data_IF_929921610977
#
_entry.id   IF_929921610977
#
_cell.length_a   1.000
_cell.length_b   1.000
_cell.length_c   1.000
_cell.angle_alpha   90.00
_cell.angle_beta   90.00
_cell.angle_gamma   90.00
#
_symmetry.space_group_name_H-M   'P 1'
#
loop_
_entity.id
_entity.type
_entity.pdbx_description
1 polymer ?
#
# COMPACT_ATOMS: atom_id res chain seq x y z
N UNK A 1 -19.66 6.13 -28.54
CA UNK A 1 -19.44 6.85 -27.28
C UNK A 1 -20.54 6.26 -26.36
N UNK A 2 -20.11 5.27 -25.20
CA UNK A 2 -21.02 4.94 -24.06
C UNK A 2 -22.04 5.77 -23.50
N UNK A 3 -23.33 5.84 -22.88
CA UNK A 3 -23.81 6.26 -22.40
C UNK A 3 -23.77 7.18 -20.78
N UNK A 4 -23.88 8.32 -20.70
CA UNK A 4 -23.56 9.10 -19.46
C UNK A 4 -24.37 8.27 -18.15
N UNK A 5 -23.92 8.14 -17.02
CA UNK A 5 -24.13 7.06 -16.26
C UNK A 5 -24.89 8.19 -15.55
N UNK A 6 -26.44 7.44 -15.41
CA UNK A 6 -27.24 8.36 -14.09
C UNK A 6 -27.66 7.95 -13.21
N UNK A 7 -28.90 9.01 -12.44
CA UNK A 7 -28.79 8.64 -11.04
C UNK A 7 -29.18 7.01 -11.15
N UNK A 8 -29.87 6.86 -11.11
CA UNK A 8 -31.03 5.18 -11.92
C UNK A 8 -29.49 4.19 -12.00
N UNK A 9 -28.53 4.13 -12.75
CA UNK A 9 -27.35 3.51 -12.56
C UNK A 9 -26.30 3.43 -11.70
N UNK A 10 -26.18 4.50 -10.85
CA UNK A 10 -25.74 4.60 -9.96
C UNK A 10 -25.88 3.94 -8.74
N UNK A 11 -27.59 4.10 -8.52
CA UNK A 11 -28.06 3.01 -7.65
C UNK A 11 -28.17 1.85 -7.80
N UNK A 12 -28.31 1.26 -8.81
CA UNK A 12 -28.26 -0.18 -9.48
C UNK A 12 -27.02 -0.84 -9.01
N UNK A 13 -25.71 0.05 -9.28
CA UNK A 13 -24.01 -0.41 -9.06
C UNK A 13 -24.35 -0.21 -7.55
N UNK A 14 -24.42 0.61 -6.78
CA UNK A 14 -24.36 0.45 -5.56
C UNK A 14 -25.23 -0.70 -4.65
N UNK A 15 -26.66 -1.45 -4.98
CA UNK A 15 -27.27 -1.72 -4.46
C UNK A 15 -26.48 -3.34 -4.99
N UNK A 16 -26.11 -3.54 -6.15
CA UNK A 16 -25.21 -4.92 -6.96
C UNK A 16 -23.91 -4.97 -5.79
N UNK A 17 -23.14 -3.90 -4.93
CA UNK A 17 -22.22 -3.92 -4.32
C UNK A 17 -22.69 -4.68 -3.27
N UNK A 18 -23.82 -4.16 -2.63
CA UNK A 18 -24.26 -4.55 -1.32
C UNK A 18 -24.52 -6.34 -1.29
N UNK A 19 -25.31 -6.10 -2.39
CA UNK A 19 -25.89 -7.75 -2.48
C UNK A 19 -24.74 -8.86 -3.06
N UNK A 20 -23.83 -8.06 -3.26
CA UNK A 20 -22.48 -9.42 -3.62
C UNK A 20 -21.34 -9.46 -2.48
N UNK A 21 -22.20 -8.43 -0.91
CA UNK A 21 -21.51 -9.02 0.03
C UNK A 21 -22.38 -9.77 0.93
N UNK A 22 -23.45 -10.19 0.63
CA UNK A 22 -24.30 -10.73 1.08
C UNK A 22 -24.86 -11.99 0.80
N UNK A 23 -24.82 -13.00 -0.70
CA UNK A 23 -24.87 -13.39 -1.76
C UNK A 23 -24.41 -13.34 -2.61
N UNK A 24 -23.39 -15.13 -2.67
CA UNK A 24 -21.91 -15.68 -3.54
C UNK A 24 -23.17 -15.36 -5.10
N UNK A 25 -24.11 -14.50 -5.84
CA UNK A 25 -24.82 -14.56 -6.81
C UNK A 25 -24.47 -13.31 -7.67
N UNK A 26 -23.94 -13.28 -8.64
CA UNK A 26 -23.67 -12.45 -9.83
C UNK A 26 -24.77 -12.26 -10.61
N UNK A 27 -25.93 -11.17 -10.04
CA UNK A 27 -27.28 -10.94 -11.14
C UNK A 27 -26.54 -10.08 -12.44
N UNK A 28 -26.55 -9.66 -13.61
CA UNK A 28 -26.60 -9.00 -14.74
C UNK A 28 -26.85 -7.95 -14.19
N UNK A 29 -26.65 -6.39 -14.72
CA UNK A 29 -27.05 -5.73 -14.59
C UNK A 29 -28.54 -5.14 -14.77
N UNK A 30 -29.03 -5.68 -16.50
CA UNK A 30 -30.33 -5.53 -16.55
C UNK A 30 -31.04 -6.37 -15.83
N UNK A 31 -31.18 -7.75 -15.40
CA UNK A 31 -31.91 -8.56 -14.11
C UNK A 31 -32.30 -7.39 -12.61
N UNK A 32 -30.77 -7.00 -12.80
CA UNK A 32 -31.19 -6.06 -11.46
C UNK A 32 -31.82 -4.37 -11.63
N UNK A 33 -31.73 -4.21 -13.19
CA UNK A 33 -32.33 -2.64 -13.43
C UNK A 33 -33.99 -3.18 -13.34
N UNK A 34 -33.99 -4.27 -13.49
CA UNK A 34 -35.75 -4.58 -13.81
C UNK A 34 -36.20 -4.74 -12.77
N UNK A 35 -35.49 -5.16 -11.60
CA UNK A 35 -35.93 -5.61 -10.05
C UNK A 35 -36.10 -4.26 -9.39
N UNK A 36 -35.02 -3.75 -9.46
CA UNK A 36 -34.87 -2.15 -8.28
C UNK A 36 -35.57 -0.96 -9.50
N UNK A 37 -36.14 -1.41 -10.75
CA UNK A 37 -36.80 0.47 -11.13
C UNK A 37 -38.18 0.39 -10.28
N UNK A 38 -38.89 -0.23 -9.87
CA UNK A 38 -39.91 0.13 -8.52
C UNK A 38 -39.76 0.12 -7.46
N UNK A 39 -38.70 0.27 -7.39
CA UNK A 39 -38.20 0.79 -5.65
C UNK A 39 -37.59 1.81 -5.95
N UNK A 40 -36.59 2.04 -7.09
CA UNK A 40 -36.16 3.35 -7.16
C UNK A 40 -37.72 4.26 -7.74
N UNK A 41 -38.70 4.00 -8.44
CA UNK A 41 -39.47 4.66 -8.61
C UNK A 41 -40.48 5.29 -7.33
N UNK A 42 -40.79 4.26 -6.27
CA UNK A 42 -41.13 4.73 -4.73
C UNK A 42 -40.50 5.70 -4.04
N UNK A 43 -38.76 5.87 -4.28
CA UNK A 43 -38.17 6.63 -3.46
C UNK A 43 -38.27 7.77 -3.58
N UNK A 44 -38.08 8.88 -2.36
CA UNK A 44 -38.33 10.19 -2.70
C UNK A 44 -37.72 11.03 -3.11
N UNK A 45 -37.71 12.27 -4.01
CA UNK A 45 -36.17 12.91 -4.35
C UNK A 45 -35.31 13.05 -3.89
N UNK A 46 -35.66 13.15 -2.33
CA UNK A 46 -34.03 13.19 -1.43
C UNK A 46 -33.31 12.01 -1.49
N UNK A 47 -33.87 10.71 -0.90
CA UNK A 47 -32.98 9.74 -1.58
C UNK A 47 -32.78 9.13 -2.49
N UNK A 48 -33.28 9.83 -3.99
CA UNK A 48 -32.40 10.15 -5.42
C UNK A 48 -31.57 10.82 -5.44
N UNK A 49 -31.30 11.86 -4.55
CA UNK A 49 -30.63 13.02 -4.64
C UNK A 49 -29.05 12.35 -4.48
N UNK A 50 -29.36 11.57 -3.40
CA UNK A 50 -27.38 10.88 -3.17
C UNK A 50 -27.07 10.30 -4.25
N UNK A 51 -27.43 9.55 -5.18
CA UNK A 51 -27.34 8.93 -6.02
C UNK A 51 -27.16 10.02 -7.02
N UNK A 52 -27.67 11.12 -7.39
CA UNK A 52 -27.47 11.93 -8.46
C UNK A 52 -26.07 12.21 -7.82
N UNK A 53 -25.86 12.15 -6.85
CA UNK A 53 -24.24 13.00 -6.56
C UNK A 53 -23.26 11.95 -6.65
N UNK A 54 -23.81 10.60 -6.41
CA UNK A 54 -22.75 9.82 -7.19
C UNK A 54 -22.67 9.59 -8.56
N UNK A 55 -23.84 9.90 -9.40
CA UNK A 55 -23.76 9.53 -10.34
C UNK A 55 -22.83 11.01 -11.21
N UNK A 56 -22.71 11.54 -10.25
CA UNK A 56 -21.90 13.35 -10.90
C UNK A 56 -20.17 12.45 -10.75
N UNK A 57 -20.04 12.14 -9.68
CA UNK A 57 -18.53 11.62 -9.24
C UNK A 57 -18.41 10.37 -9.57
N UNK A 58 -18.88 9.64 -10.27
CA UNK A 58 -18.88 8.56 -11.95
C UNK A 58 -18.38 9.24 -12.74
N UNK A 59 -19.16 9.92 -13.41
CA UNK A 59 -19.45 11.16 -14.60
C UNK A 59 -18.09 11.58 -14.84
N UNK A 60 -17.95 12.17 -13.74
CA UNK A 60 -16.71 12.96 -13.04
C UNK A 60 -14.97 12.35 -13.32
N UNK A 61 -15.05 11.45 -13.12
CA UNK A 61 -14.20 9.96 -12.93
C UNK A 61 -14.03 9.89 -14.29
N UNK A 62 -14.77 10.23 -15.28
CA UNK A 62 -14.75 10.20 -16.49
C UNK A 62 -14.06 10.84 -17.27
N UNK A 63 -14.82 12.36 -16.89
CA UNK A 63 -13.82 13.79 -17.56
C UNK A 63 -12.26 13.47 -17.49
N UNK A 64 -11.62 12.76 -16.64
CA UNK A 64 -10.39 12.53 -16.19
C UNK A 64 -10.02 11.85 -17.70
N UNK A 65 -9.42 12.37 -18.64
CA UNK A 65 -8.69 12.06 -19.72
C UNK A 65 -7.49 11.51 -19.02
N UNK A 66 -7.36 9.50 -18.63
CA UNK A 66 -6.26 9.33 -18.04
C UNK A 66 -5.18 9.24 -19.09
N UNK A 67 -4.14 10.11 -19.01
CA UNK A 67 -3.17 10.41 -19.89
C UNK A 67 -2.43 8.64 -20.05
N UNK A 68 -2.22 8.31 -21.28
CA UNK A 68 -1.61 7.30 -21.37
C UNK A 68 -0.48 6.38 -21.03
N UNK A 69 0.02 7.42 -20.02
CA UNK A 69 1.10 7.43 -19.08
C UNK A 69 0.67 6.61 -17.82
N UNK A 70 -0.58 7.22 -17.70
CA UNK A 70 -0.94 6.26 -15.98
C UNK A 70 -1.89 5.05 -16.57
N UNK A 71 -1.92 4.69 -18.09
CA UNK A 71 -2.44 3.43 -18.30
C UNK A 71 -1.55 2.54 -18.33
N UNK A 72 -0.09 2.57 -18.90
CA UNK A 72 1.24 2.47 -18.60
C UNK A 72 1.18 1.45 -17.25
N UNK A 73 1.26 3.11 -16.44
CA UNK A 73 1.94 2.91 -15.05
C UNK A 73 0.83 1.75 -14.61
N UNK A 74 -0.58 1.92 -14.63
CA UNK A 74 -1.68 1.11 -13.53
C UNK A 74 -1.66 -0.73 -14.66
N UNK A 75 -0.90 -0.75 -15.84
CA UNK A 75 -0.72 -2.16 -16.45
C UNK A 75 1.04 -2.55 -15.68
N UNK A 76 1.65 -1.67 -15.81
CA UNK A 76 2.96 -2.26 -15.19
C UNK A 76 3.10 -2.81 -13.50
N UNK A 77 1.85 -1.83 -13.08
CA UNK A 77 1.77 -2.27 -11.70
C UNK A 77 1.29 -3.67 -11.33
N UNK A 78 -0.01 -3.73 -11.99
CA UNK A 78 -0.68 -5.12 -12.07
C UNK A 78 0.09 -6.11 -12.82
N UNK A 79 0.75 -6.02 -13.75
CA UNK A 79 2.20 -7.17 -14.10
C UNK A 79 3.27 -7.21 -12.73
N UNK A 80 3.65 -6.58 -12.16
CA UNK A 80 4.34 -6.62 -10.95
C UNK A 80 4.14 -7.17 -9.80
N UNK A 81 2.32 -7.09 -10.02
CA UNK A 81 1.46 -7.44 -8.92
C UNK A 81 1.87 -8.82 -8.37
N UNK A 82 1.34 -9.09 -9.84
CA UNK A 82 1.31 -10.78 -9.93
C UNK A 82 2.88 -11.38 -10.31
N UNK A 83 3.65 -11.14 -10.87
CA UNK A 83 5.07 -11.65 -10.36
C UNK A 83 5.36 -11.46 -8.95
N UNK A 84 5.28 -10.69 -8.11
CA UNK A 84 5.45 -10.43 -6.89
C UNK A 84 4.58 -11.47 -5.90
N UNK A 85 3.23 -11.74 -6.67
CA UNK A 85 2.94 -13.11 -6.23
C UNK A 85 3.21 -14.16 -6.09
N UNK A 86 3.52 -14.50 -7.37
CA UNK A 86 4.61 -16.00 -7.83
C UNK A 86 6.11 -15.81 -7.23
N UNK A 87 6.38 -14.62 -7.14
CA UNK A 87 7.79 -15.19 -6.76
C UNK A 87 7.59 -15.55 -4.75
N UNK A 88 6.03 -14.85 -4.17
CA UNK A 88 6.43 -15.64 -2.69
C UNK A 88 5.73 -17.05 -2.95
N UNK A 89 5.00 -17.22 -3.85
CA UNK A 89 4.04 -18.50 -3.89
C UNK A 89 5.18 -19.78 -3.80
N UNK A 90 6.68 -19.14 -4.77
CA UNK A 90 7.85 -19.99 -5.13
C UNK A 90 8.64 -19.99 -3.06
N UNK A 91 8.92 -18.84 -3.15
CA UNK A 91 9.33 -18.59 -1.96
C UNK A 91 8.91 -19.57 -0.48
N UNK A 92 7.68 -19.13 -0.39
CA UNK A 92 7.08 -20.29 0.58
C UNK A 92 6.69 -21.62 0.27
N UNK A 93 6.96 -22.35 -0.85
CA UNK A 93 6.88 -23.39 -1.40
C UNK A 93 8.29 -24.09 -1.32
N UNK A 94 9.49 -23.25 -1.11
CA UNK A 94 10.60 -23.99 -1.32
C UNK A 94 11.43 -24.26 0.23
N UNK A 95 10.62 -22.88 1.49
CA UNK A 95 10.80 -23.08 2.36
C UNK A 95 10.33 -24.41 3.08
N UNK A 96 10.95 -24.78 3.87
CA UNK A 96 10.36 -25.78 5.30
C UNK A 96 9.89 -25.13 6.45
N UNK A 97 9.06 -25.91 7.25
CA UNK A 97 8.21 -25.00 8.31
C UNK A 97 9.43 -24.66 9.69
N UNK A 98 10.29 -25.72 9.49
CA UNK A 98 11.18 -25.14 10.40
C UNK A 98 12.63 -24.43 9.87
N UNK A 99 12.53 -23.57 9.03
CA UNK A 99 13.43 -22.68 8.14
C UNK A 99 12.59 -21.98 8.25
N UNK A 100 11.12 -21.69 8.11
CA UNK A 100 10.23 -20.56 8.20
C UNK A 100 10.15 -19.84 9.77
N UNK A 101 10.11 -20.50 10.98
CA UNK A 101 10.24 -20.26 11.93
C UNK A 101 11.79 -19.44 12.13
N UNK A 102 12.79 -19.15 11.54
CA UNK A 102 13.81 -18.72 11.73
C UNK A 102 14.10 -17.27 10.73
N UNK A 103 13.08 -17.56 9.36
CA UNK A 103 13.45 -16.85 8.32
C UNK A 103 13.25 -15.43 8.83
N UNK A 104 14.22 -14.53 7.98
CA UNK A 104 14.00 -13.38 8.48
C UNK A 104 13.02 -12.01 7.25
N UNK A 105 11.94 -11.52 8.06
CA UNK A 105 10.58 -10.63 7.25
C UNK A 105 10.98 -9.95 7.57
N UNK A 106 10.52 -8.42 6.82
CA UNK A 106 11.40 -7.23 6.90
C UNK A 106 9.47 -6.36 6.50
N UNK A 107 9.00 -5.95 7.67
CA UNK A 107 7.83 -4.54 7.23
C UNK A 107 8.34 -3.74 7.39
N UNK A 108 7.91 -3.21 6.45
CA UNK A 108 8.32 -1.76 5.75
C UNK A 108 7.01 -0.56 5.79
N UNK A 109 6.93 0.58 6.67
CA UNK A 109 6.15 1.78 5.97
C UNK A 109 7.05 3.12 5.78
N UNK A 110 6.32 3.67 4.82
CA UNK A 110 7.08 4.91 3.96
C UNK A 110 6.15 6.36 4.30
N UNK A 111 5.98 7.28 4.76
CA UNK A 111 5.31 8.19 4.46
C UNK A 111 5.74 9.05 3.38
N UNK A 112 5.37 9.55 2.68
CA UNK A 112 5.75 10.76 1.65
C UNK A 112 5.75 12.24 1.43
N UNK A 113 6.72 12.77 0.87
CA UNK A 113 6.06 14.37 1.59
C UNK A 113 5.25 14.87 0.28
N UNK A 114 4.59 14.03 -0.59
CA UNK A 114 3.69 14.57 -1.48
C UNK A 114 2.42 13.68 -1.56
N UNK A 115 1.51 14.24 -2.09
CA UNK A 115 0.22 12.87 -1.73
C UNK A 115 -0.09 12.95 -3.97
N UNK A 116 -0.59 12.14 -3.80
CA UNK A 116 -0.69 11.35 -4.94
C UNK A 116 -1.08 11.57 -6.16
N UNK A 117 -1.71 12.95 -6.29
CA UNK A 117 -1.78 13.49 -7.61
C UNK A 117 -0.69 14.41 -7.85
N UNK A 118 0.43 14.13 -6.95
CA UNK A 118 1.54 15.15 -7.71
C UNK A 118 1.93 14.08 -8.13
N UNK A 119 1.89 12.78 -8.13
CA UNK A 119 2.71 11.88 -8.52
C UNK A 119 4.80 11.95 -8.03
N UNK A 120 4.61 12.87 -6.77
CA UNK A 120 6.17 13.21 -6.65
C UNK A 120 6.29 12.36 -5.20
N UNK A 121 6.58 10.92 -5.21
CA UNK A 121 7.00 9.93 -4.53
C UNK A 121 8.21 10.24 -3.93
N UNK A 122 8.57 11.00 -3.11
CA UNK A 122 9.99 11.24 -2.42
C UNK A 122 9.54 10.75 -0.63
N UNK A 123 10.30 9.96 -0.34
CA UNK A 123 10.07 9.17 1.20
C UNK A 123 9.85 10.83 2.18
N UNK A 124 9.31 10.66 3.04
CA UNK A 124 9.52 11.82 4.46
C UNK A 124 10.21 11.12 5.42
N UNK A 125 9.58 9.70 5.52
CA UNK A 125 10.03 8.98 6.65
C UNK A 125 10.21 7.30 6.18
N UNK A 126 11.01 6.77 6.49
CA UNK A 126 11.29 5.40 6.41
C UNK A 126 11.53 4.43 8.01
N UNK A 127 10.23 3.87 7.70
CA UNK A 127 10.45 3.10 9.44
C UNK A 127 10.31 1.42 8.87
N UNK A 128 11.22 0.64 9.05
CA UNK A 128 11.27 -0.87 8.76
C UNK A 128 11.83 -1.70 9.78
N UNK A 129 10.79 -2.34 10.35
CA UNK A 129 11.27 -3.39 10.91
C UNK A 129 11.40 -4.86 10.80
N UNK A 130 12.87 -5.72 11.25
CA UNK A 130 13.21 -7.01 11.22
C UNK A 130 12.41 -7.86 11.86
N UNK A 131 11.99 -8.94 11.70
CA UNK A 131 11.37 -10.28 12.61
C UNK A 131 11.36 -11.92 12.05
N UNK A 132 11.40 -12.56 12.44
CA UNK A 132 11.04 -14.13 12.81
C UNK A 132 10.20 -14.63 14.06
N UNK A 133 9.55 -15.59 13.01
CA UNK A 133 8.44 -16.66 14.30
C UNK A 133 8.80 -16.49 15.09
N UNK A 134 10.51 -17.14 15.71
CA UNK A 134 10.76 -17.80 16.36
C UNK A 134 10.93 -16.66 17.76
N UNK A 135 11.45 -15.28 17.39
CA UNK A 135 12.08 -14.72 17.94
C UNK A 135 11.27 -13.21 18.28
N UNK A 136 10.49 -13.36 17.61
CA UNK A 136 9.56 -11.79 17.06
C UNK A 136 10.35 -11.10 16.48
N UNK A 137 10.40 -9.62 17.32
CA UNK A 137 10.89 -8.69 16.70
C UNK A 137 12.33 -8.59 16.92
N UNK A 138 13.22 -8.11 15.95
CA UNK A 138 14.70 -8.26 15.97
C UNK A 138 15.50 -7.29 15.98
N UNK A 139 15.14 -6.21 14.50
CA UNK A 139 15.77 -5.23 14.41
C UNK A 139 14.62 -3.66 14.29
N UNK A 140 14.74 -2.80 13.97
CA UNK A 140 14.04 -1.39 13.38
C UNK A 140 14.93 -0.63 13.18
N UNK A 141 14.58 -0.07 11.86
CA UNK A 141 14.98 1.17 11.07
C UNK A 141 14.47 1.79 11.32
N UNK A 142 14.38 3.54 11.53
CA UNK A 142 13.53 4.95 11.03
C UNK A 142 14.15 5.95 11.14
N UNK A 143 14.12 6.68 9.99
CA UNK A 143 14.72 7.49 9.59
C UNK A 143 13.80 8.54 8.80
N UNK A 144 13.75 10.05 9.69
CA UNK A 144 13.39 11.16 9.07
C UNK A 144 13.91 11.17 7.91
N UNK A 145 13.10 11.95 6.28
CA UNK A 145 13.95 12.59 5.07
C UNK A 145 13.83 13.51 4.82
N UNK A 146 14.69 14.24 4.89
CA UNK A 146 14.75 15.82 4.48
C UNK A 146 14.45 16.16 3.11
N UNK A 147 13.64 17.21 2.65
CA UNK A 147 13.61 17.61 1.42
C UNK A 147 14.00 19.16 1.32
N UNK A 148 14.54 20.03 2.08
CA UNK A 148 14.10 21.69 2.47
C UNK A 148 15.21 21.69 0.55
N UNK A 149 16.57 21.24 0.52
CA UNK A 149 16.99 21.90 -0.09
C UNK A 149 16.55 21.20 -1.80
N UNK A 150 15.77 19.75 -1.91
CA UNK A 150 15.40 19.18 -2.96
C UNK A 150 14.07 19.10 -4.02
N UNK A 151 13.24 19.87 -2.76
CA UNK A 151 11.85 20.19 -3.23
C UNK A 151 11.41 20.64 -4.30
N UNK A 152 10.42 19.78 -4.99
CA UNK A 152 9.84 20.40 -6.58
C UNK A 152 9.05 21.62 -6.60
N UNK A 153 9.57 22.28 -7.53
CA UNK A 153 9.04 23.99 -7.52
C UNK A 153 7.55 23.25 -7.92
N UNK A 154 6.41 24.49 -7.35
CA UNK A 154 5.22 24.43 -8.12
C UNK A 154 4.45 23.48 -6.96
N UNK A 155 4.72 23.00 -6.11
CA UNK A 155 4.43 21.99 -5.23
C UNK A 155 3.74 21.84 -3.83
N UNK A 156 4.48 23.11 -3.54
CA UNK A 156 4.79 23.26 -2.03
C UNK A 156 3.53 23.90 -1.16
N UNK A 157 2.08 23.89 -1.83
CA UNK A 157 1.12 24.17 -1.19
C UNK A 157 0.27 23.00 -0.66
N UNK A 158 0.91 21.96 -1.78
CA UNK A 158 -0.44 20.69 -1.56
C UNK A 158 0.42 19.45 -0.84
N UNK A 159 2.06 19.67 -0.74
CA UNK A 159 3.10 19.29 -0.01
C UNK A 159 2.66 19.56 1.56
N UNK A 160 2.56 20.72 1.72
CA UNK A 160 2.60 21.61 3.23
C UNK A 160 0.79 20.86 3.46
N UNK A 161 0.05 20.87 2.66
CA UNK A 161 -1.60 20.44 2.82
C UNK A 161 -1.20 18.37 3.31
N UNK A 162 -0.68 18.33 2.47
CA UNK A 162 -0.50 16.77 2.83
C UNK A 162 0.04 16.51 4.25
N UNK A 163 1.10 16.83 4.15
CA UNK A 163 1.88 16.88 5.85
C UNK A 163 1.14 16.97 6.87
N UNK A 164 0.74 18.25 6.54
CA UNK A 164 -0.13 19.35 8.18
C UNK A 164 -1.50 17.85 8.35
N UNK A 165 -1.98 17.21 7.11
CA UNK A 165 -2.99 16.27 7.77
C UNK A 165 -2.53 14.67 8.00
N UNK A 166 -1.75 14.49 7.27
CA UNK A 166 -1.04 13.11 7.30
C UNK A 166 0.04 12.58 8.31
N UNK A 167 1.34 13.03 8.71
CA UNK A 167 2.30 12.41 9.04
C UNK A 167 3.25 13.89 9.50
N UNK A 168 2.33 15.18 9.69
CA UNK A 168 2.88 15.55 10.70
C UNK A 168 4.49 16.53 10.36
N UNK A 169 4.99 15.69 9.45
CA UNK A 169 6.56 16.00 9.41
C UNK A 169 6.79 17.54 8.02
N UNK A 170 7.46 18.41 8.70
CA UNK A 170 7.69 19.71 7.83
C UNK A 170 8.92 19.28 6.58
N UNK A 171 8.37 19.87 5.42
CA UNK A 171 9.07 19.40 4.25
C UNK A 171 10.50 20.43 4.41
N UNK A 172 10.21 21.36 4.82
CA UNK A 172 10.84 23.36 5.12
C UNK A 172 11.81 22.65 6.17
N UNK A 173 12.05 21.82 6.96
CA UNK A 173 12.43 22.52 8.30
C UNK A 173 14.23 21.33 8.03
N UNK A 174 15.09 22.65 7.99
CA UNK A 174 16.44 22.31 7.70
C UNK A 174 17.24 21.06 8.45
N UNK A 175 16.76 20.91 9.40
CA UNK A 175 17.23 19.86 10.86
C UNK A 175 16.75 18.39 10.02
N UNK A 176 16.11 18.05 9.46
CA UNK A 176 15.75 16.52 8.40
C UNK A 176 16.99 16.37 7.89
N UNK A 177 17.81 15.36 8.27
CA UNK A 177 18.80 14.40 7.56
C UNK A 177 18.24 14.57 6.10
N UNK A 178 19.42 14.90 4.78
CA UNK A 178 19.59 15.04 3.79
C UNK A 178 20.75 14.24 3.28
N UNK A 179 21.57 13.97 3.87
CA UNK A 179 22.22 12.95 3.01
C UNK A 179 21.64 11.88 3.09
N UNK A 180 21.04 11.54 1.40
CA UNK A 180 20.70 10.53 0.76
C UNK A 180 21.85 9.47 0.67
N UNK A 181 23.02 9.67 0.65
CA UNK A 181 23.87 8.67 0.31
C UNK A 181 23.82 7.51 1.47
N UNK A 182 23.92 8.26 2.60
CA UNK A 182 24.23 7.84 3.96
C UNK A 182 22.73 7.42 4.44
N UNK A 183 22.06 8.02 4.15
CA UNK A 183 20.44 7.31 4.67
C UNK A 183 20.42 5.95 3.61
N UNK A 184 20.36 5.89 2.47
CA UNK A 184 20.09 4.49 1.62
C UNK A 184 21.26 3.93 1.55
N UNK A 185 22.41 4.11 1.94
CA UNK A 185 23.62 3.30 2.82
C UNK A 185 23.39 2.64 4.06
N UNK A 186 22.80 3.19 5.26
CA UNK A 186 22.31 3.14 6.25
C UNK A 186 21.35 1.66 6.40
N UNK A 187 19.92 2.26 5.36
CA UNK A 187 18.92 1.23 4.93
C UNK A 187 19.37 0.27 4.49
N UNK A 188 20.52 -0.07 3.23
CA UNK A 188 20.35 -0.82 3.25
C UNK A 188 21.07 -2.09 3.68
N UNK A 189 22.00 -1.17 4.74
CA UNK A 189 22.93 -2.03 5.86
C UNK A 189 21.94 -2.92 6.43
N UNK A 190 20.84 -2.03 6.77
CA UNK A 190 19.88 -2.59 7.77
C UNK A 190 19.40 -3.96 7.07
N UNK A 191 18.75 -3.24 5.43
CA UNK A 191 18.46 -5.15 4.85
C UNK A 191 19.42 -6.17 4.97
N UNK A 192 20.66 -5.91 4.66
CA UNK A 192 21.33 -7.00 4.30
C UNK A 192 21.75 -7.58 5.76
N UNK A 193 21.74 -7.55 6.78
CA UNK A 193 22.30 -7.64 8.16
C UNK A 193 24.23 -7.61 7.96
N UNK A 194 24.57 -6.94 7.04
CA UNK A 194 26.17 -7.24 6.68
C UNK A 194 26.45 -5.18 6.19
N UNK A 195 27.67 -5.02 6.57
CA UNK A 195 28.37 -3.91 6.24
C UNK A 195 28.78 -4.31 4.92
N UNK A 196 28.01 -3.06 3.71
CA UNK A 196 28.33 -3.07 2.48
C UNK A 196 29.69 -1.91 2.31
N UNK A 197 30.73 -2.65 2.04
CA UNK A 197 31.47 -1.79 1.44
C UNK A 197 31.41 -0.70 0.08
N UNK A 198 31.00 -0.97 -0.52
CA UNK A 198 30.48 -0.48 -1.78
C UNK A 198 28.64 -0.62 -2.64
N UNK A 199 28.18 0.08 -2.81
CA UNK A 199 26.85 0.25 -2.99
C UNK A 199 26.56 0.42 -4.70
N UNK A 200 27.73 -0.02 -5.50
CA UNK A 200 27.70 0.05 -7.40
C UNK A 200 27.78 -1.16 -7.39
N UNK A 201 27.37 -2.26 -6.53
CA UNK A 201 27.48 -3.80 -7.14
C UNK A 201 26.51 -3.82 -7.95
N UNK A 202 26.28 -4.12 -9.45
CA UNK A 202 25.12 -4.70 -10.42
C UNK A 202 24.32 -5.74 -10.10
N UNK A 203 24.51 -6.29 -8.82
CA UNK A 203 24.55 -7.47 -8.43
C UNK A 203 23.75 -7.29 -7.19
N UNK A 204 23.09 -6.61 -6.91
CA UNK A 204 22.63 -6.31 -5.39
C UNK A 204 21.26 -6.53 -5.13
N UNK A 205 21.36 -8.04 -4.36
CA UNK A 205 20.05 -9.21 -4.31
C UNK A 205 19.36 -8.58 -2.64
N UNK A 206 18.34 -7.45 -2.73
CA UNK A 206 17.97 -7.28 -1.80
C UNK A 206 16.65 -7.97 -0.95
N UNK A 207 16.57 -8.44 0.28
CA UNK A 207 15.78 -9.33 0.59
C UNK A 207 14.23 -8.48 0.10
N UNK A 208 13.09 -9.31 0.42
CA UNK A 208 11.71 -8.64 -0.03
C UNK A 208 11.42 -8.14 1.14
N UNK A 209 10.63 -6.89 0.81
CA UNK A 209 9.89 -6.14 2.15
C UNK A 209 8.53 -5.78 1.77
N UNK A 210 7.68 -5.93 2.84
CA UNK A 210 6.50 -5.85 3.10
C UNK A 210 5.62 -4.85 3.79
N UNK A 211 4.75 -4.22 2.65
CA UNK A 211 4.26 -3.26 3.31
C UNK A 211 2.26 -3.80 3.31
N UNK A 212 1.65 -2.69 4.44
CA UNK A 212 0.10 -3.24 3.89
C UNK A 212 -0.04 -2.71 2.49
N UNK A 213 -1.33 -3.43 2.43
CA UNK A 213 -2.50 -2.83 1.03
C UNK A 213 -3.63 -2.28 1.81
N UNK A 214 -3.94 -0.83 1.05
CA UNK A 214 -5.21 -0.51 1.29
C UNK A 214 -5.95 -0.63 -0.03
N UNK A 215 -5.85 -0.29 -1.51
CA UNK A 215 -6.34 -0.57 -2.44
C UNK A 215 -4.84 -1.20 -3.17
N UNK A 216 -5.69 -2.55 -4.22
CA UNK A 216 -5.04 -3.34 -4.89
C UNK A 216 -3.48 -2.60 -5.37
N UNK A 217 -2.56 -2.71 -4.87
CA UNK A 217 -0.95 -2.55 -5.17
C UNK A 217 -0.52 -1.10 -4.85
N UNK A 218 -1.71 0.02 -4.62
CA UNK A 218 -1.11 1.67 -4.39
C UNK A 218 -0.48 1.57 -2.96
N UNK A 219 -0.20 1.18 -2.10
CA UNK A 219 0.62 1.48 -1.55
C UNK A 219 2.10 0.58 -1.11
N UNK A 220 2.30 0.07 -2.14
CA UNK A 220 3.16 -1.11 -2.84
C UNK A 220 4.15 -0.14 -3.66
N UNK A 221 3.34 0.15 -4.72
CA UNK A 221 4.01 1.55 -5.47
C UNK A 221 4.05 2.12 -4.90
N UNK A 222 3.46 3.13 -4.13
CA UNK A 222 4.46 4.26 -3.33
C UNK A 222 5.47 4.47 -2.46
N UNK A 223 5.53 3.35 -1.69
CA UNK A 223 6.65 2.85 -0.93
C UNK A 223 7.86 2.58 -2.15
N UNK A 224 7.87 1.44 -3.11
CA UNK A 224 8.27 1.31 -4.01
C UNK A 224 8.95 2.40 -5.09
N UNK A 225 8.42 3.30 -5.10
CA UNK A 225 8.39 4.28 -6.20
C UNK A 225 8.91 5.57 -5.13
N UNK A 226 8.80 5.28 -3.86
CA UNK A 226 9.54 6.51 -2.95
C UNK A 226 11.14 5.79 -2.32
N UNK A 227 11.46 4.81 -2.59
CA UNK A 227 13.01 4.32 -2.38
C UNK A 227 13.31 4.38 -3.70
N UNK A 228 12.85 3.87 -4.76
CA UNK A 228 14.02 4.01 -6.01
C UNK A 228 13.80 5.63 -6.66
N UNK A 229 12.79 6.79 -5.80
CA UNK A 229 13.30 8.29 -5.88
C UNK A 229 14.63 8.50 -5.30
N UNK A 230 14.56 7.84 -4.24
CA UNK A 230 15.42 8.33 -2.89
C UNK A 230 16.91 7.27 -3.83
N UNK A 231 17.14 6.30 -4.19
CA UNK A 231 18.30 5.86 -4.55
C UNK A 231 18.62 6.20 -5.87
N UNK A 232 17.74 6.70 -7.16
CA UNK A 232 17.86 7.63 -8.17
C UNK A 232 18.87 8.85 -7.79
N UNK A 233 18.11 9.88 -6.69
CA UNK A 233 18.45 10.71 -6.06
C UNK A 233 20.65 10.49 -5.88
N UNK A 234 20.85 9.81 -5.39
CA UNK A 234 22.35 8.88 -4.85
C UNK A 234 22.56 8.88 -6.04
N UNK A 235 21.89 8.02 -7.25
CA UNK A 235 22.43 7.24 -8.67
C UNK A 235 22.17 7.89 -9.68
N UNK A 236 22.36 9.09 -10.06
CA UNK A 236 21.46 9.92 -11.23
C UNK A 236 21.73 9.45 -12.63
N UNK A 237 22.94 8.45 -12.60
CA UNK A 237 23.60 8.24 -14.10
C UNK A 237 22.87 6.91 -14.47
N UNK A 238 21.97 5.94 -13.66
CA UNK A 238 21.73 4.93 -13.81
C UNK A 238 20.25 5.16 -15.14
N UNK A 239 20.61 5.06 -16.08
CA UNK A 239 19.78 4.81 -17.29
C UNK A 239 18.69 4.54 -17.29
N UNK A 240 17.36 5.45 -17.32
CA UNK A 240 16.00 5.57 -16.95
C UNK A 240 15.61 4.51 -18.36
N UNK A 241 15.94 4.57 -19.36
CA UNK A 241 15.44 3.46 -20.31
C UNK A 241 15.54 1.68 -19.87
N UNK A 242 16.80 1.55 -19.11
CA UNK A 242 16.75 0.14 -18.33
C UNK A 242 16.98 -0.03 -17.03
N UNK A 243 16.55 0.62 -16.51
CA UNK A 243 16.29 0.61 -14.69
C UNK A 243 15.85 -0.30 -13.98
N UNK A 244 15.78 -1.39 -14.02
CA UNK A 244 15.43 -2.33 -12.75
C UNK A 244 15.71 -2.14 -11.49
N UNK A 245 14.48 -2.10 -10.77
CA UNK A 245 14.02 -1.69 -9.40
C UNK A 245 14.97 -2.82 -8.58
N UNK A 246 15.60 -2.48 -7.70
CA UNK A 246 16.38 -3.56 -6.67
C UNK A 246 15.65 -3.88 -5.62
N UNK A 247 14.38 -2.79 -5.44
CA UNK A 247 13.44 -2.95 -4.46
C UNK A 247 12.34 -3.86 -4.42
N UNK A 248 12.19 -5.28 -3.56
CA UNK A 248 11.08 -6.17 -3.73
C UNK A 248 9.92 -5.99 -3.09
N UNK A 249 8.61 -5.41 -3.32
CA UNK A 249 8.10 -4.91 -2.05
C UNK A 249 6.87 -5.92 -2.47
N UNK A 250 6.61 -6.53 -1.19
CA UNK A 250 5.45 -7.16 -1.38
C UNK A 250 3.93 -6.60 -0.25
N UNK A 251 2.95 -7.32 -0.57
CA UNK A 251 1.71 -7.16 0.66
C UNK A 251 2.29 -7.51 2.46
N UNK A 252 1.87 -7.32 3.25
CA UNK A 252 1.28 -8.05 4.17
C UNK A 252 0.53 -9.15 4.12
N UNK A 253 -0.66 -8.56 3.64
CA UNK A 253 -1.40 -9.58 3.72
C UNK A 253 -1.57 -10.79 2.86
N UNK A 254 -0.41 -11.01 2.08
CA UNK A 254 -0.24 -11.85 1.48
C UNK A 254 0.97 -12.97 2.39
N UNK A 255 1.83 -12.01 2.48
CA UNK A 255 2.73 -12.73 3.81
C UNK A 255 2.23 -13.56 4.77
N UNK A 256 1.14 -12.92 5.28
CA UNK A 256 0.86 -13.50 6.47
C UNK A 256 -0.40 -14.74 6.21
N UNK A 257 -0.86 -14.50 4.65
CA UNK A 257 -1.38 -15.60 3.98
C UNK A 257 -0.56 -17.11 4.10
N UNK A 258 0.57 -16.70 3.29
CA UNK A 258 1.44 -17.86 3.24
C UNK A 258 1.65 -18.12 4.35
N UNK A 259 2.28 -17.73 5.21
CA UNK A 259 2.77 -18.21 6.49
C UNK A 259 1.75 -18.81 7.13
N UNK A 260 0.34 -18.50 7.39
CA UNK A 260 -0.67 -19.17 7.74
C UNK A 260 -1.21 -20.40 7.04
N UNK A 261 -0.97 -20.76 5.77
CA UNK A 261 -1.10 -21.85 5.15
C UNK A 261 0.00 -22.60 4.98
N UNK A 262 0.69 -22.25 5.14
CA UNK A 262 2.32 -23.36 5.50
C UNK A 262 2.24 -23.60 6.99
N UNK A 263 1.93 -22.92 8.33
CA UNK A 263 2.09 -23.59 9.28
C UNK A 263 0.50 -23.91 9.64
N UNK A 264 -0.04 -24.16 8.90
CA UNK A 264 -1.93 -25.34 8.82
C UNK A 264 -3.01 -24.79 9.98
N UNK A 265 -2.36 -22.99 10.18
CA UNK A 265 -3.31 -22.59 11.19
C UNK A 265 -4.55 -22.73 10.62
N UNK A 266 -5.62 -23.06 11.89
CA UNK A 266 -6.99 -23.17 11.40
C UNK A 266 -7.29 -21.45 11.49
N UNK A 267 -6.61 -20.84 10.96
CA UNK A 267 -7.70 -19.51 10.52
C UNK A 267 -9.07 -19.83 9.18
N UNK A 268 -9.48 -19.72 10.19
CA UNK A 268 -11.02 -19.57 9.48
C UNK A 268 -11.31 -19.74 8.00
N UNK A 269 -10.96 -20.58 6.57
CA UNK A 269 -10.62 -19.92 5.72
C UNK A 269 -11.76 -19.26 4.70
N UNK A 270 -12.81 -18.73 6.10
CA UNK A 270 -14.05 -18.14 5.05
C UNK A 270 -13.41 -16.44 5.06
N UNK A 271 -12.26 -16.23 6.67
CA UNK A 271 -11.89 -15.07 6.79
C UNK A 271 -10.66 -14.71 5.80
N UNK A 272 -10.40 -15.05 4.82
CA UNK A 272 -9.10 -14.73 4.19
C UNK A 272 -9.46 -14.64 2.88
N UNK A 273 -10.50 -15.20 2.28
CA UNK A 273 -11.19 -15.40 0.91
C UNK A 273 -11.56 -14.01 0.40
N UNK A 274 -12.04 -13.37 1.80
CA UNK A 274 -12.60 -12.04 1.67
C UNK A 274 -11.65 -10.90 1.73
N UNK A 275 -12.03 -10.13 1.26
CA UNK A 275 -10.91 -8.79 1.53
C UNK A 275 -10.61 -7.86 2.82
N UNK A 276 -10.78 -9.02 3.72
CA UNK A 276 -10.71 -8.66 4.96
C UNK A 276 -9.01 -8.26 4.90
N UNK A 277 -9.18 -7.11 5.91
CA UNK A 277 -8.21 -5.89 5.99
C UNK A 277 -6.82 -6.42 7.22
N UNK A 278 -5.61 -6.27 6.61
CA UNK A 278 -4.77 -7.37 8.11
C UNK A 278 -4.99 -6.87 9.36
N UNK A 279 -6.24 -5.74 9.53
CA UNK A 279 -6.53 -5.60 10.67
C UNK A 279 -8.01 -7.04 11.09
N UNK A 280 -8.26 -7.35 10.24
CA UNK A 280 -9.42 -8.45 10.37
C UNK A 280 -8.38 -9.74 10.40
N UNK A 281 -7.69 -9.97 9.99
CA UNK A 281 -6.86 -10.91 9.80
C UNK A 281 -6.03 -10.96 11.65
N UNK A 282 -5.97 -10.04 12.33
CA UNK A 282 -4.91 -9.75 13.62
C UNK A 282 -5.70 -10.01 14.75
N UNK A 283 -6.99 -9.84 13.83
CA UNK A 283 -8.44 -9.99 15.05
C UNK A 283 -8.64 -11.34 15.85
N UNK A 284 -8.18 -12.50 14.90
CA UNK A 284 -8.75 -14.12 14.89
C UNK A 284 -7.23 -14.65 15.21
N UNK A 285 -6.34 -14.13 15.51
CA UNK A 285 -4.93 -14.51 15.47
C UNK A 285 -5.44 -14.84 17.40
N UNK A 286 -4.79 -15.95 18.12
CA UNK A 286 -4.95 -15.97 19.68
C UNK A 286 -4.19 -14.91 20.33
N UNK A 287 -4.39 -14.34 21.76
CA UNK A 287 -3.66 -12.97 22.41
C UNK A 287 -2.25 -13.58 22.25
N UNK A 288 -1.87 -14.74 22.66
CA UNK A 288 -0.68 -14.91 23.46
C UNK A 288 0.65 -14.51 22.24
N UNK A 289 -0.02 -14.64 20.74
CA UNK A 289 1.10 -14.11 19.45
C UNK A 289 0.68 -12.28 18.95
N UNK A 290 -0.06 -12.14 19.73
CA UNK A 290 -0.54 -10.79 19.64
C UNK A 290 0.77 -9.26 19.33
N UNK A 291 1.78 -9.33 20.18
CA UNK A 291 3.12 -8.63 20.26
C UNK A 291 3.28 -7.93 19.03
N UNK A 292 3.83 -8.69 17.91
CA UNK A 292 4.14 -8.79 16.76
C UNK A 292 3.90 -7.20 16.39
N UNK A 293 2.47 -7.59 16.16
CA UNK A 293 1.43 -6.74 15.39
C UNK A 293 0.71 -5.35 15.65
N UNK A 294 0.94 -4.90 16.51
CA UNK A 294 0.32 -3.93 17.07
C UNK A 294 0.97 -2.37 16.48
N UNK A 295 1.89 -2.55 15.55
CA UNK A 295 2.74 -1.30 14.65
C UNK A 295 1.42 -0.88 13.65
N UNK A 296 1.07 -1.40 12.87
CA UNK A 296 0.16 -1.42 12.11
C UNK A 296 -1.47 -0.45 12.14
N UNK A 297 -1.47 -0.06 12.90
CA UNK A 297 -2.81 0.62 13.85
C UNK A 297 -2.45 2.39 13.45
N UNK A 298 -2.84 2.88 12.63
CA UNK A 298 -2.54 3.78 11.90
C UNK A 298 -3.27 4.25 10.88
N UNK A 299 -4.68 3.78 9.87
CA UNK A 299 -5.63 4.45 9.29
C UNK A 299 -6.66 3.70 9.08
N UNK A 300 -7.62 4.19 10.16
CA UNK A 300 -9.15 4.22 9.20
C UNK A 300 -10.15 4.16 10.75
N UNK A 301 -11.09 5.04 10.64
CA UNK A 301 -12.08 5.83 11.45
C UNK A 301 -11.72 6.58 12.13
N UNK A 302 -12.25 7.70 12.52
CA UNK A 302 -12.43 9.21 13.45
C UNK A 302 -13.38 8.06 14.69
N UNK A 303 -12.20 8.48 15.88
CA UNK A 303 -12.35 8.70 17.40
C UNK A 303 -10.93 8.29 18.06
N UNK A 304 -10.31 9.00 18.60
CA UNK A 304 -8.92 8.95 19.69
C UNK A 304 -7.60 8.59 18.74
N UNK A 305 -7.47 9.89 18.85
CA UNK A 305 -5.58 9.86 18.43
C UNK A 305 -4.77 9.30 19.45
N UNK A 306 -4.70 8.35 19.62
CA UNK A 306 -3.22 8.58 20.08
C UNK A 306 -2.03 7.71 19.48
N UNK A 307 -1.26 9.00 19.62
CA UNK A 307 0.27 9.13 18.92
C UNK A 307 1.21 7.48 18.93
N UNK A 308 1.72 7.22 18.11
CA UNK A 308 2.71 6.68 17.88
C UNK A 308 4.02 7.20 19.41
N UNK A 309 4.17 7.14 20.48
CA UNK A 309 5.15 7.40 21.13
C UNK A 309 5.87 6.06 21.08
N UNK A 310 6.97 6.32 20.02
CA UNK A 310 8.01 5.09 20.35
C UNK A 310 8.97 5.65 21.49
N UNK A 311 8.93 5.01 22.14
CA UNK A 311 9.85 5.42 23.43
C UNK A 311 10.95 6.19 23.40
N UNK A 312 11.56 6.79 23.74
CA UNK A 312 12.86 7.05 24.22
C UNK A 312 13.51 6.36 25.19
#
# INVERSE_FOLDING_TARGET
MSPKKNAFFAFVTEYQKEQMIDQNISFSFQQLADKLTPIWNSMSDNEKNKYKIFADKLNSKRKEKKNPEQIITLHNNSSDYWKMKEYLENMFESISEEELLNTKFILLHVNCHAHEAEKYYFPAEIAALKFNLSKGVLHTYHQIVGLANNYPRGFAGGMREYSDKFHQIDCWDKNHPENYKKILSDFINFLKDEEISDLNDSTLDLPCMFTVETEIGLDMMKTKNSLERLYQTVFPEHDLLNYKSIFKIGSVERLLFEITKKTKMNLDSRSIITGLTTHDILKTVPRRKKYCISMFKGSSSSMDVKYLQICR
#
